data_IF_957291154900
#
_entry.id   IF_957291154900
#
_cell.length_a   1.000
_cell.length_b   1.000
_cell.length_c   1.000
_cell.angle_alpha   90.00
_cell.angle_beta   90.00
_cell.angle_gamma   90.00
#
_symmetry.space_group_name_H-M   'P 1'
#
loop_
_entity.id
_entity.type
_entity.pdbx_description
1 polymer ?
#
# COMPACT_ATOMS: atom_id res chain seq x y z
N UNK A 1 -36.09 6.46 -53.01
CA UNK A 1 -35.09 5.51 -52.80
C UNK A 1 -34.54 4.91 -51.42
N UNK A 2 -34.17 3.22 -51.19
CA UNK A 2 -34.97 2.44 -50.13
C UNK A 2 -33.90 2.84 -48.65
N UNK A 3 -34.80 2.94 -47.85
CA UNK A 3 -33.77 2.93 -46.44
C UNK A 3 -33.57 1.40 -46.24
N UNK A 4 -32.37 1.30 -45.97
CA UNK A 4 -31.46 -0.16 -46.09
C UNK A 4 -31.84 -0.81 -44.42
N UNK A 5 -32.69 -1.43 -44.29
CA UNK A 5 -33.41 -1.79 -42.93
C UNK A 5 -31.99 -2.85 -43.04
N UNK A 6 -30.67 -2.29 -42.03
CA UNK A 6 -29.49 -2.92 -41.49
C UNK A 6 -29.98 -4.16 -40.58
N UNK A 7 -30.17 -5.31 -41.52
CA UNK A 7 -30.18 -6.83 -41.07
C UNK A 7 -30.39 -6.90 -39.51
N UNK A 8 -31.09 -7.29 -39.18
CA UNK A 8 -31.35 -7.50 -37.75
C UNK A 8 -30.73 -8.66 -36.94
N UNK A 9 -29.35 -7.90 -36.12
CA UNK A 9 -28.46 -8.45 -35.50
C UNK A 9 -29.56 -9.26 -34.79
N UNK A 10 -29.49 -10.55 -34.49
CA UNK A 10 -30.35 -11.37 -33.63
C UNK A 10 -30.18 -10.65 -32.00
N UNK A 11 -31.32 -10.22 -31.42
CA UNK A 11 -30.64 -10.11 -29.82
C UNK A 11 -29.70 -11.02 -28.86
N UNK A 12 -30.33 -11.99 -28.98
CA UNK A 12 -29.95 -13.30 -28.60
C UNK A 12 -28.31 -13.47 -28.76
N UNK A 13 -27.73 -13.39 -29.88
CA UNK A 13 -26.19 -13.36 -30.42
C UNK A 13 -25.71 -11.82 -30.17
N UNK A 14 -26.34 -10.70 -29.60
CA UNK A 14 -25.73 -9.63 -29.01
C UNK A 14 -25.91 -9.90 -27.32
N UNK A 15 -26.79 -10.36 -27.21
CA UNK A 15 -26.60 -10.47 -25.37
C UNK A 15 -25.61 -11.65 -24.86
N UNK A 16 -25.62 -12.58 -26.16
CA UNK A 16 -24.32 -13.06 -25.60
C UNK A 16 -23.01 -13.00 -25.71
N UNK A 17 -22.59 -12.00 -26.99
CA UNK A 17 -21.77 -11.47 -26.95
C UNK A 17 -21.23 -10.83 -25.85
N UNK A 18 -22.45 -9.96 -25.14
CA UNK A 18 -22.37 -8.73 -24.01
C UNK A 18 -22.01 -9.35 -22.63
N UNK A 19 -22.68 -10.64 -22.58
CA UNK A 19 -22.62 -11.69 -21.00
C UNK A 19 -21.05 -12.31 -21.62
N UNK A 20 -20.22 -12.56 -22.35
CA UNK A 20 -18.82 -12.84 -22.63
C UNK A 20 -18.02 -11.98 -22.41
N UNK A 21 -18.30 -11.11 -23.00
CA UNK A 21 -17.13 -9.48 -22.91
C UNK A 21 -17.58 -9.34 -21.42
N UNK A 22 -18.46 -9.25 -20.52
CA UNK A 22 -18.64 -9.22 -19.04
C UNK A 22 -17.80 -10.07 -18.63
N UNK A 23 -17.81 -11.43 -18.84
CA UNK A 23 -17.32 -12.89 -17.88
C UNK A 23 -15.77 -12.30 -17.79
N UNK A 24 -15.24 -12.04 -19.60
CA UNK A 24 -13.79 -11.74 -19.87
C UNK A 24 -12.92 -10.65 -18.82
N UNK A 25 -14.03 -9.33 -18.62
CA UNK A 25 -13.58 -8.28 -17.97
C UNK A 25 -13.45 -8.79 -16.62
N UNK A 26 -14.29 -9.47 -15.40
CA UNK A 26 -14.26 -10.21 -14.56
C UNK A 26 -13.45 -10.50 -14.19
N UNK A 27 -13.39 -11.69 -14.94
CA UNK A 27 -12.05 -12.32 -15.20
C UNK A 27 -10.17 -11.24 -15.08
N UNK A 28 -10.45 -10.69 -16.19
CA UNK A 28 -8.97 -9.78 -15.69
C UNK A 28 -8.97 -8.55 -15.03
N UNK A 29 -9.91 -8.66 -14.07
CA UNK A 29 -9.82 -8.10 -12.99
C UNK A 29 -10.25 -6.53 -13.36
N UNK A 30 -10.48 -6.17 -14.41
CA UNK A 30 -10.33 -4.86 -14.94
C UNK A 30 -11.81 -4.28 -14.96
N UNK A 31 -11.71 -2.49 -14.48
CA UNK A 31 -12.67 -1.67 -14.90
C UNK A 31 -13.78 -1.85 -15.39
N UNK A 32 -14.87 -2.56 -15.06
CA UNK A 32 -16.19 -2.77 -15.28
C UNK A 32 -17.07 -1.57 -14.91
N UNK A 33 -16.79 -0.38 -15.90
CA UNK A 33 -17.88 0.03 -16.76
C UNK A 33 -18.74 -0.11 -17.58
N UNK A 34 -20.50 0.48 -17.76
CA UNK A 34 -20.73 0.48 -19.05
C UNK A 34 -20.27 0.87 -20.30
N UNK A 35 -19.08 1.80 -20.22
CA UNK A 35 -17.95 2.07 -20.99
C UNK A 35 -17.15 1.53 -21.83
N UNK A 36 -16.84 0.77 -20.84
CA UNK A 36 -15.47 -0.62 -20.83
C UNK A 36 -16.47 -1.53 -22.06
N UNK A 37 -17.21 -2.28 -21.23
CA UNK A 37 -18.20 -3.21 -21.93
C UNK A 37 -18.60 -3.12 -23.28
N UNK A 38 -19.37 -1.56 -23.49
CA UNK A 38 -19.13 -0.96 -25.21
C UNK A 38 -18.34 -0.90 -25.72
N UNK A 39 -17.26 -0.71 -25.38
CA UNK A 39 -15.80 -0.80 -26.47
C UNK A 39 -15.48 -2.08 -26.20
N UNK A 40 -15.66 -2.67 -25.78
CA UNK A 40 -15.17 -4.60 -25.79
C UNK A 40 -15.76 -5.02 -26.41
N UNK A 41 -16.92 -4.94 -26.74
CA UNK A 41 -18.90 -5.50 -27.53
C UNK A 41 -18.40 -4.90 -28.84
N UNK A 42 -17.79 -3.70 -28.62
CA UNK A 42 -18.18 -3.01 -30.48
C UNK A 42 -19.33 -2.33 -30.25
N UNK A 43 -20.07 -1.60 -28.86
CA UNK A 43 -21.48 -1.16 -28.97
C UNK A 43 -21.60 0.11 -28.53
N UNK A 44 -22.44 0.52 -29.27
CA UNK A 44 -22.64 2.08 -28.79
C UNK A 44 -22.85 2.13 -26.94
N UNK A 45 -22.33 2.54 -26.33
CA UNK A 45 -23.18 2.93 -24.89
C UNK A 45 -24.56 3.02 -24.60
N UNK A 46 -25.20 3.89 -25.56
CA UNK A 46 -26.85 3.75 -25.93
C UNK A 46 -27.67 2.74 -25.84
N UNK A 47 -27.09 1.63 -26.81
CA UNK A 47 -27.54 0.19 -26.93
C UNK A 47 -27.99 -0.75 -25.39
N UNK A 48 -27.08 -0.50 -24.73
CA UNK A 48 -26.59 -1.14 -23.42
C UNK A 48 -27.84 -0.57 -22.63
N UNK A 49 -27.47 0.70 -21.97
CA UNK A 49 -28.61 0.88 -21.01
C UNK A 49 -30.32 1.55 -21.79
N UNK A 50 -30.82 1.79 -22.85
CA UNK A 50 -31.71 1.61 -23.68
C UNK A 50 -32.50 0.31 -24.17
N UNK A 51 -31.81 -0.57 -24.65
CA UNK A 51 -31.91 -1.52 -25.35
C UNK A 51 -32.32 -2.30 -24.54
N UNK A 52 -31.14 -2.44 -23.63
CA UNK A 52 -30.63 -3.85 -22.56
C UNK A 52 -30.52 -3.24 -21.47
N UNK A 53 -31.60 -3.30 -20.53
CA UNK A 53 -31.58 -2.10 -19.15
C UNK A 53 -30.83 -3.63 -17.97
N UNK A 54 -31.58 -4.85 -18.37
CA UNK A 54 -30.90 -5.40 -17.30
C UNK A 54 -29.76 -5.89 -17.40
N UNK A 55 -28.92 -5.79 -18.68
CA UNK A 55 -27.62 -5.72 -18.80
C UNK A 55 -26.65 -4.64 -18.12
N UNK A 56 -27.28 -3.56 -18.29
CA UNK A 56 -26.60 -2.58 -17.38
C UNK A 56 -26.81 -2.34 -16.11
N UNK A 57 -28.05 -3.03 -15.18
CA UNK A 57 -28.34 -2.76 -14.18
C UNK A 57 -27.34 -4.50 -12.80
N UNK A 58 -26.75 -5.62 -14.47
CA UNK A 58 -26.09 -6.66 -13.80
C UNK A 58 -24.44 -5.76 -13.82
N UNK A 59 -24.41 -4.84 -14.65
CA UNK A 59 -22.96 -4.18 -14.67
C UNK A 59 -22.75 -3.58 -13.38
N UNK A 60 -24.00 -2.57 -13.15
CA UNK A 60 -23.72 -1.92 -11.98
C UNK A 60 -23.70 -2.75 -10.60
N UNK A 61 -24.28 -3.42 -10.70
CA UNK A 61 -24.34 -4.14 -9.61
C UNK A 61 -22.88 -5.09 -9.20
N UNK A 62 -22.21 -5.94 -10.36
CA UNK A 62 -20.91 -6.41 -10.33
C UNK A 62 -20.33 -5.07 -10.37
N UNK A 63 -19.76 -3.77 -10.52
CA UNK A 63 -19.05 -2.73 -10.36
C UNK A 63 -19.55 -2.54 -9.34
N UNK A 64 -20.71 -2.40 -8.23
CA UNK A 64 -20.55 -1.60 -6.81
C UNK A 64 -20.00 -2.78 -6.08
N UNK A 65 -20.11 -4.26 -6.19
CA UNK A 65 -19.38 -5.39 -5.82
C UNK A 65 -17.80 -5.18 -5.59
N UNK A 66 -17.25 -4.94 -6.80
CA UNK A 66 -15.83 -5.14 -7.11
C UNK A 66 -14.86 -3.58 -6.58
N UNK A 67 -16.04 -2.80 -6.69
CA UNK A 67 -15.45 -1.38 -5.93
C UNK A 67 -15.75 -1.39 -4.20
N UNK A 68 -16.33 -2.12 -3.75
CA UNK A 68 -16.14 -2.35 -2.68
C UNK A 68 -15.19 -3.65 -2.02
N UNK A 69 -14.63 -4.16 -2.86
CA UNK A 69 -13.84 -5.25 -2.13
C UNK A 69 -12.30 -5.02 -2.56
N UNK A 70 -12.34 -4.08 -3.71
CA UNK A 70 -11.08 -3.22 -3.76
C UNK A 70 -10.94 -2.08 -3.09
N UNK A 71 -12.33 -1.49 -2.37
CA UNK A 71 -11.98 -0.44 -1.03
C UNK A 71 -11.27 -1.21 0.05
N UNK A 72 -12.17 -2.29 0.29
CA UNK A 72 -11.57 -3.09 1.52
C UNK A 72 -10.10 -4.16 1.18
N UNK A 73 -10.23 -4.33 0.23
CA UNK A 73 -8.46 -4.77 -0.16
C UNK A 73 -7.44 -3.65 0.38
N UNK A 74 -7.54 -2.75 -0.37
CA UNK A 74 -6.75 -1.32 -0.07
C UNK A 74 -6.92 -0.79 0.81
N UNK A 75 -7.72 -1.24 1.71
CA UNK A 75 -7.87 -0.26 3.07
C UNK A 75 -7.00 -1.53 4.38
N UNK A 76 -7.31 -2.45 4.26
CA UNK A 76 -6.89 -3.65 4.92
C UNK A 76 -5.08 -3.75 4.41
N UNK A 77 -4.72 -3.32 3.52
CA UNK A 77 -3.37 -3.57 3.10
C UNK A 77 -2.51 -1.92 3.88
N UNK A 78 -3.38 -1.07 3.91
CA UNK A 78 -2.86 0.33 4.53
C UNK A 78 -3.07 0.18 6.04
N UNK A 79 -3.98 -0.63 6.55
CA UNK A 79 -4.19 -0.73 8.18
C UNK A 79 -2.76 -2.06 8.57
N UNK A 80 -2.40 -2.60 7.58
CA UNK A 80 -1.55 -3.64 8.07
C UNK A 80 0.06 -3.03 7.92
N UNK A 81 -0.33 -2.08 6.60
CA UNK A 81 1.09 -1.27 6.65
C UNK A 81 1.28 -0.24 7.70
N UNK A 82 0.53 0.33 8.26
CA UNK A 82 0.34 1.31 9.29
C UNK A 82 0.61 0.79 10.30
N UNK A 83 0.15 -0.76 10.88
CA UNK A 83 0.64 -1.11 12.20
C UNK A 83 2.13 -1.51 12.07
N UNK A 84 3.00 -2.13 10.90
CA UNK A 84 4.24 -2.26 10.87
C UNK A 84 5.17 -1.21 11.38
N UNK A 85 4.66 -0.09 10.26
CA UNK A 85 5.10 1.46 10.67
C UNK A 85 5.01 1.78 12.52
N UNK A 86 4.31 1.55 12.57
CA UNK A 86 3.94 2.22 14.31
C UNK A 86 5.17 0.73 15.08
N UNK A 87 5.10 -0.28 14.24
CA UNK A 87 5.83 -1.52 15.31
C UNK A 87 7.53 -0.95 14.98
N UNK A 88 7.73 -0.36 13.69
CA UNK A 88 8.77 -0.54 13.58
C UNK A 88 9.64 1.17 14.47
N UNK A 89 8.81 1.97 14.47
CA UNK A 89 8.40 3.72 15.15
C UNK A 89 9.11 3.08 16.23
N UNK A 90 8.35 2.58 17.01
CA UNK A 90 8.54 1.90 18.52
C UNK A 90 10.38 1.23 18.87
N UNK A 91 10.58 0.60 17.61
CA UNK A 91 11.86 -0.41 17.48
C UNK A 91 13.05 0.73 17.44
N UNK A 92 12.82 1.34 16.45
CA UNK A 92 13.67 2.48 16.39
C UNK A 92 13.68 3.26 18.01
N UNK A 93 13.01 3.80 18.35
CA UNK A 93 12.90 4.77 19.87
C UNK A 93 13.48 4.36 20.32
N UNK A 94 13.32 2.76 20.70
CA UNK A 94 14.36 1.76 21.88
C UNK A 94 15.86 1.68 21.24
N UNK A 95 15.93 1.48 19.97
CA UNK A 95 17.60 1.06 19.20
C UNK A 95 17.76 2.92 19.75
N UNK A 96 17.26 3.72 19.57
CA UNK A 96 17.94 5.14 19.62
C UNK A 96 18.35 4.97 21.26
N UNK A 97 17.43 4.48 22.00
CA UNK A 97 17.66 4.92 23.57
C UNK A 97 18.73 4.15 24.44
N UNK A 98 18.70 2.78 23.29
CA UNK A 98 19.72 2.06 24.13
C UNK A 98 21.45 2.35 23.28
N UNK A 99 21.17 2.87 22.10
CA UNK A 99 22.44 3.36 21.73
C UNK A 99 22.80 4.90 22.43
N UNK A 100 22.10 5.39 22.77
CA UNK A 100 22.21 7.00 23.73
C UNK A 100 22.76 6.15 25.08
N UNK A 101 22.45 5.06 25.73
CA UNK A 101 23.11 4.42 26.97
C UNK A 101 24.55 3.84 26.85
N UNK A 102 24.32 3.22 25.94
CA UNK A 102 25.97 2.95 25.08
C UNK A 102 27.07 3.54 25.33
N UNK A 103 26.02 4.56 24.54
CA UNK A 103 27.45 6.04 23.91
C UNK A 103 27.96 6.56 25.30
N UNK A 104 26.95 6.71 26.01
CA UNK A 104 27.10 7.29 27.61
C UNK A 104 28.08 6.51 28.45
N UNK A 105 27.87 5.33 28.47
CA UNK A 105 28.95 4.37 29.20
C UNK A 105 30.61 4.15 28.43
N UNK A 106 29.93 4.13 27.21
CA UNK A 106 31.42 4.39 26.30
C UNK A 106 32.55 5.41 26.53
N UNK A 107 31.54 6.73 26.50
CA UNK A 107 32.67 7.32 26.95
C UNK A 107 33.20 7.49 28.15
N UNK A 108 32.38 7.20 29.35
CA UNK A 108 32.87 7.13 30.76
C UNK A 108 33.95 5.99 30.46
N UNK A 109 33.86 4.83 30.36
CA UNK A 109 35.06 4.20 29.98
C UNK A 109 36.49 4.77 28.84
N UNK A 110 35.89 5.46 28.04
CA UNK A 110 37.44 6.19 27.22
C UNK A 110 38.49 7.07 28.47
N UNK A 111 37.17 7.63 28.99
CA UNK A 111 37.45 8.48 30.48
C UNK A 111 38.82 7.75 31.30
N UNK A 112 38.26 6.77 31.76
CA UNK A 112 38.58 5.79 32.93
C UNK A 112 39.90 5.19 32.30
N UNK A 113 39.80 4.62 31.32
CA UNK A 113 41.07 4.05 30.32
C UNK A 113 42.22 5.48 30.37
N UNK A 114 41.77 6.52 29.72
CA UNK A 114 42.76 7.48 29.70
C UNK A 114 43.01 8.12 31.19
N UNK A 115 42.51 7.66 32.18
CA UNK A 115 43.38 8.31 33.39
C UNK A 115 44.38 6.92 33.83
N UNK A 116 44.10 5.63 33.95
CA UNK A 116 44.89 4.94 34.25
C UNK A 116 45.56 4.60 33.41
N UNK A 117 46.10 5.17 32.19
CA UNK A 117 46.93 5.06 31.18
C UNK A 117 48.13 5.80 31.19
N UNK A 118 47.11 7.53 32.22
CA UNK A 118 48.32 8.79 32.76
C UNK A 118 49.20 8.45 33.87
N UNK A 119 48.23 7.35 34.43
CA UNK A 119 48.76 6.90 36.04
C UNK A 119 49.62 5.48 35.67
N UNK A 120 49.26 4.77 34.72
CA UNK A 120 50.20 3.55 34.53
C UNK A 120 51.92 4.19 33.62
N UNK A 121 51.34 5.34 32.80
CA UNK A 121 52.61 5.90 31.96
C UNK A 121 53.60 6.96 33.20
N UNK A 122 53.40 6.56 34.63
CA UNK A 122 54.30 7.23 35.78
C UNK A 122 54.41 9.03 35.66
N UNK A 123 53.52 9.30 35.12
CA UNK A 123 53.48 10.97 34.81
C UNK A 123 53.05 12.17 35.74
N UNK A 124 52.34 11.06 37.03
CA UNK A 124 51.98 12.11 37.84
C UNK A 124 52.68 11.78 39.32
N UNK A 125 53.21 12.62 40.09
CA UNK A 125 54.05 12.63 41.48
C UNK A 125 53.38 13.30 42.43
N UNK A 126 53.11 12.19 43.13
CA UNK A 126 52.05 12.20 44.65
C UNK A 126 52.32 13.64 45.19
N UNK A 127 51.97 14.96 45.21
CA UNK A 127 51.89 16.00 45.69
C UNK A 127 51.65 15.82 47.23
N UNK A 128 52.66 15.21 48.28
CA UNK A 128 52.62 15.44 49.70
C UNK A 128 51.86 16.50 49.76
N UNK A 129 50.76 16.85 50.70
CA UNK A 129 50.62 17.81 51.52
C UNK A 129 51.05 17.80 52.39
N UNK A 130 51.80 18.59 53.20
CA UNK A 130 52.79 18.45 54.47
C UNK A 130 51.71 19.11 55.40
N UNK A 131 51.49 18.53 56.57
CA UNK A 131 50.74 18.74 57.65
C UNK A 131 51.26 20.16 58.19
N UNK A 132 50.41 21.14 57.88
CA UNK A 132 51.25 22.56 58.44
C UNK A 132 51.15 22.56 60.11
N UNK A 133 52.31 22.66 60.53
CA UNK A 133 52.62 22.77 62.21
C UNK A 133 52.52 24.44 62.03
#
# INVERSE_FOLDING_TARGET
>A
MATKRTQGRSRSKTLDTLDKVIESLVANNESLTIASVARAANVTPGLIHNTYPAVAERIRTLMGKSVRAQRDSKHQALMSEKEKNRALRAENDQLLVELAQLASVNQRLIFEVAELKVLSGGKVAALSLKPGK
#
